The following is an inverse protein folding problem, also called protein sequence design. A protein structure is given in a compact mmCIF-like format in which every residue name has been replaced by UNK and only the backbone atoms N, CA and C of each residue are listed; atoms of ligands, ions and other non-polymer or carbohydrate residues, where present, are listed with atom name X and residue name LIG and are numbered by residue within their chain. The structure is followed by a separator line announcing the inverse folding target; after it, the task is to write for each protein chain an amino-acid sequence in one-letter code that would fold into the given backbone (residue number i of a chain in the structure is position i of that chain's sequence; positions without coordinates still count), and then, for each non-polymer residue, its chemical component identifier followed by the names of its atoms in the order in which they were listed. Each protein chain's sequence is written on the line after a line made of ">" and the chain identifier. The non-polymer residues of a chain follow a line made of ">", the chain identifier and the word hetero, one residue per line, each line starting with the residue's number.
data_IF_989789688302
#
_entry.id   IF_989789688302
#
_cell.length_a   1.000
_cell.length_b   1.000
_cell.length_c   1.000
_cell.angle_alpha   90.00
_cell.angle_beta   90.00
_cell.angle_gamma   90.00
#
_symmetry.space_group_name_H-M   'P 1'
#
loop_
_entity.id
_entity.type
_entity.pdbx_description
1 polymer ?
#
# COMPACT_ATOMS: atom_id res chain seq x y z
N UNK A 1 7.53 -37.86 -3.79
CA UNK A 1 7.93 -36.58 -2.95
C UNK A 1 6.73 -36.31 -2.47
N UNK A 2 6.92 -36.41 -0.65
CA UNK A 2 6.11 -35.81 -0.37
C UNK A 2 5.70 -34.06 -0.07
N UNK A 3 4.93 -33.51 -0.81
CA UNK A 3 4.21 -32.24 -1.12
C UNK A 3 3.76 -31.88 0.41
N UNK A 4 4.53 -30.44 0.75
CA UNK A 4 3.78 -29.84 2.23
C UNK A 4 2.04 -29.70 1.51
N UNK A 5 1.01 -30.11 2.44
CA UNK A 5 -0.55 -30.10 1.97
C UNK A 5 -0.65 -28.69 1.99
N UNK A 6 -1.24 -28.21 0.48
CA UNK A 6 -1.93 -26.62 0.34
C UNK A 6 -2.96 -26.77 1.57
N UNK A 7 -2.13 -25.32 2.64
CA UNK A 7 -3.38 -24.55 3.39
C UNK A 7 -3.43 -23.03 2.48
N UNK A 8 -4.63 -22.28 3.34
CA UNK A 8 -5.00 -21.42 3.34
C UNK A 8 -4.13 -19.79 4.13
N UNK A 9 -3.33 -19.26 3.29
CA UNK A 9 -2.96 -18.43 4.75
C UNK A 9 -2.78 -17.11 4.02
N UNK A 10 -3.79 -16.09 5.26
CA UNK A 10 -4.06 -14.66 4.68
C UNK A 10 -2.80 -14.36 4.49
N UNK A 11 -2.33 -13.50 3.34
CA UNK A 11 -1.14 -12.77 3.03
C UNK A 11 -1.02 -11.62 3.89
N UNK A 12 -2.43 -11.04 4.30
CA UNK A 12 -1.59 -9.63 5.53
C UNK A 12 -2.38 -10.22 6.96
N UNK A 13 -2.22 -10.21 7.85
CA UNK A 13 -2.42 -10.71 8.97
C UNK A 13 -2.98 -9.46 9.84
N UNK A 14 -4.47 -10.03 10.06
CA UNK A 14 -5.28 -8.32 10.35
C UNK A 14 -4.35 -7.66 11.86
N UNK A 15 -3.63 -7.07 11.51
CA UNK A 15 -2.72 -6.38 12.83
C UNK A 15 -2.97 -5.21 12.40
N UNK A 16 -2.81 -4.30 13.40
CA UNK A 16 -3.03 -3.13 13.63
C UNK A 16 -2.10 -2.10 12.71
N UNK A 17 -2.94 -1.29 11.79
CA UNK A 17 -1.73 -0.65 10.67
C UNK A 17 -1.66 0.97 11.44
N UNK A 18 0.27 0.55 11.91
CA UNK A 18 0.51 1.64 12.33
C UNK A 18 0.86 2.81 11.12
N UNK A 19 0.00 2.55 9.91
CA UNK A 19 0.39 3.90 8.88
C UNK A 19 -0.16 5.55 9.93
N UNK A 20 0.52 6.27 9.32
CA UNK A 20 0.39 7.53 9.70
C UNK A 20 -1.01 8.12 8.59
N UNK A 21 -2.18 8.74 9.58
CA UNK A 21 -2.99 9.64 8.68
C UNK A 21 -2.59 10.82 8.90
N UNK A 22 -3.01 11.46 7.68
CA UNK A 22 -2.63 13.03 7.39
C UNK A 22 -4.43 13.77 7.27
N UNK A 23 -4.43 15.22 7.65
CA UNK A 23 -5.69 15.30 7.45
C UNK A 23 -5.30 16.14 5.60
N UNK A 24 -6.31 15.60 4.58
CA UNK A 24 -6.42 15.81 3.49
C UNK A 24 -6.47 17.30 3.10
N UNK A 25 -7.92 17.29 3.96
CA UNK A 25 -7.97 18.98 3.50
C UNK A 25 -10.02 19.20 4.20
N UNK A 26 -9.96 20.01 4.97
CA UNK A 26 -11.31 20.84 5.48
C UNK A 26 -11.84 21.54 4.73
N UNK A 27 -11.24 22.24 3.24
CA UNK A 27 -12.12 22.74 2.45
C UNK A 27 -12.97 21.73 1.53
N UNK A 28 -14.61 21.54 0.77
CA UNK A 28 -14.66 21.50 0.13
C UNK A 28 -15.92 20.35 0.83
N UNK A 29 -15.71 20.08 2.23
CA UNK A 29 -16.38 18.99 2.83
C UNK A 29 -17.69 20.10 4.21
N UNK A 30 -18.24 20.07 4.29
CA UNK A 30 -19.59 20.53 4.91
C UNK A 30 -20.62 19.75 5.62
N UNK A 31 -21.25 20.10 6.85
CA UNK A 31 -22.05 19.78 7.57
C UNK A 31 -23.52 20.54 7.29
N UNK A 32 -24.47 19.67 6.60
CA UNK A 32 -25.66 20.41 6.85
C UNK A 32 -26.96 19.37 7.43
N UNK A 33 -28.00 20.26 8.06
CA UNK A 33 -29.14 19.47 8.39
C UNK A 33 -30.17 19.34 7.42
N UNK A 34 -31.03 18.56 7.51
CA UNK A 34 -31.81 17.99 6.49
C UNK A 34 -33.08 16.97 6.99
N UNK A 35 -34.18 17.55 7.36
CA UNK A 35 -35.06 16.54 8.20
C UNK A 35 -34.79 16.54 9.44
N UNK A 36 -34.54 17.10 10.30
CA UNK A 36 -33.24 16.54 11.85
C UNK A 36 -32.44 15.69 11.52
N UNK A 37 -31.81 15.80 10.50
CA UNK A 37 -30.59 14.62 10.18
C UNK A 37 -29.43 15.13 9.62
N UNK A 38 -28.03 14.77 10.37
CA UNK A 38 -27.38 15.82 9.98
C UNK A 38 -26.19 14.90 8.73
N UNK A 39 -26.27 15.77 7.62
CA UNK A 39 -25.87 15.17 6.16
C UNK A 39 -24.53 15.82 5.91
N UNK A 40 -23.52 14.81 5.47
CA UNK A 40 -22.30 15.00 4.82
C UNK A 40 -22.48 15.32 3.23
N UNK A 41 -22.02 16.82 3.03
CA UNK A 41 -22.35 17.56 1.79
C UNK A 41 -20.46 17.59 1.29
N UNK A 42 -19.62 16.69 0.27
CA UNK A 42 -19.26 16.86 -0.09
C UNK A 42 -19.06 17.09 -1.74
N UNK A 43 -18.17 18.09 -1.96
CA UNK A 43 -18.36 18.82 -2.99
C UNK A 43 -17.16 17.94 -4.17
N UNK A 44 -17.17 17.98 -5.37
CA UNK A 44 -16.66 17.22 -6.24
C UNK A 44 -14.89 17.43 -6.63
N UNK A 45 -14.41 19.05 -5.63
CA UNK A 45 -13.03 19.39 -5.84
C UNK A 45 -12.55 18.34 -4.61
N UNK A 46 -13.53 17.75 -3.45
CA UNK A 46 -12.88 17.41 -2.37
C UNK A 46 -12.72 15.75 -3.34
N UNK A 47 -12.89 15.35 -4.25
CA UNK A 47 -13.18 13.56 -4.82
C UNK A 47 -12.28 13.92 -5.70
N UNK A 48 -12.00 14.92 -6.29
CA UNK A 48 -10.41 15.10 -7.19
C UNK A 48 -9.48 15.59 -6.58
N UNK A 49 -9.44 16.51 -5.40
CA UNK A 49 -7.87 16.20 -4.30
C UNK A 49 -7.85 14.41 -4.10
N UNK A 50 -8.92 13.86 -2.90
CA UNK A 50 -8.79 12.94 -2.35
C UNK A 50 -8.08 11.53 -3.76
N UNK A 51 -8.73 11.93 -5.22
CA UNK A 51 -8.26 11.32 -6.47
C UNK A 51 -6.79 11.13 -6.62
N UNK A 52 -6.27 12.74 -6.77
CA UNK A 52 -5.05 12.79 -7.39
C UNK A 52 -4.03 12.29 -6.01
N UNK A 53 -4.18 13.09 -4.35
CA UNK A 53 -3.18 12.02 -3.83
C UNK A 53 -3.78 10.73 -3.33
N UNK A 54 -4.40 10.04 -3.30
CA UNK A 54 -4.32 8.07 -3.77
C UNK A 54 -3.55 7.83 -4.37
N UNK A 55 -3.86 8.46 -5.84
CA UNK A 55 -3.29 7.94 -7.07
C UNK A 55 -1.45 7.98 -6.65
N UNK A 56 -0.76 9.29 -6.52
CA UNK A 56 -0.12 9.62 -6.01
C UNK A 56 0.71 8.66 -5.37
N UNK A 57 -0.39 8.73 -3.80
CA UNK A 57 0.36 7.39 -2.65
C UNK A 57 0.75 5.98 -3.33
N UNK A 58 -0.08 5.90 -3.85
CA UNK A 58 -0.69 4.30 -4.18
C UNK A 58 0.32 3.75 -5.36
N UNK A 59 1.31 5.06 -5.93
CA UNK A 59 2.26 4.77 -6.94
C UNK A 59 3.34 4.90 -6.34
N UNK A 60 4.01 5.60 -5.39
CA UNK A 60 4.92 6.04 -4.89
C UNK A 60 5.22 5.49 -3.20
N UNK A 61 4.28 5.02 -2.73
CA UNK A 61 4.69 4.71 -1.62
C UNK A 61 4.34 3.13 -0.86
N UNK A 62 4.70 2.31 -0.09
CA UNK A 62 4.36 1.20 0.35
C UNK A 62 3.92 1.10 1.84
N UNK A 63 2.77 0.89 2.28
CA UNK A 63 2.92 0.67 3.86
C UNK A 63 4.18 0.13 4.23
N UNK A 64 4.20 0.73 5.70
CA UNK A 64 5.40 -0.05 6.53
C UNK A 64 5.43 -1.61 7.26
N UNK A 65 3.83 -1.64 7.17
CA UNK A 65 3.93 -2.84 7.50
C UNK A 65 4.08 -4.30 6.18
N UNK A 66 3.91 -3.98 5.33
CA UNK A 66 4.33 -4.51 3.48
C UNK A 66 5.73 -4.60 3.77
N UNK A 67 6.45 -3.21 3.48
CA UNK A 67 7.43 -3.11 3.54
C UNK A 67 8.57 -4.41 5.03
N UNK A 68 7.83 -4.09 5.73
CA UNK A 68 8.35 -4.92 7.25
C UNK A 68 8.38 -6.40 6.36
N UNK A 69 7.38 -6.84 6.18
CA UNK A 69 7.26 -8.38 5.52
C UNK A 69 8.19 -8.69 4.64
N UNK A 70 8.15 -7.77 3.48
CA UNK A 70 9.53 -7.76 2.37
C UNK A 70 11.13 -7.91 3.23
N UNK A 71 11.19 -7.19 4.02
CA UNK A 71 12.29 -7.14 4.96
C UNK A 71 12.43 -8.08 5.94
N UNK A 72 11.30 -9.20 6.14
CA UNK A 72 11.61 -10.18 7.16
C UNK A 72 12.42 -11.26 6.11
N UNK A 73 11.92 -11.25 4.70
CA UNK A 73 12.58 -12.51 3.73
C UNK A 73 13.87 -12.38 4.21
N UNK A 74 14.68 -11.38 3.85
CA UNK A 74 16.20 -11.46 4.08
C UNK A 74 16.40 -11.98 5.44
N UNK A 75 16.11 -12.12 6.10
CA UNK A 75 16.39 -12.79 7.84
C UNK A 75 16.30 -14.19 7.45
N UNK A 76 14.57 -14.64 6.41
CA UNK A 76 14.37 -15.91 6.86
C UNK A 76 15.28 -17.38 6.57
N UNK A 77 15.20 -17.64 7.59
CA UNK A 77 16.27 -18.84 6.68
C UNK A 77 16.05 -19.76 5.90
N UNK A 78 14.88 -20.50 5.50
CA UNK A 78 13.93 -21.24 4.54
C UNK A 78 13.87 -20.27 3.55
N UNK A 79 14.34 -18.83 3.04
CA UNK A 79 14.29 -18.11 2.07
C UNK A 79 15.85 -18.48 1.08
N UNK A 80 15.70 -18.70 0.14
CA UNK A 80 16.54 -18.87 -1.23
C UNK A 80 17.53 -17.59 -0.96
N UNK A 81 18.47 -18.02 -1.93
CA UNK A 81 19.70 -16.37 -2.01
C UNK A 81 18.85 -15.92 -2.98
N UNK A 82 17.85 -16.08 -4.32
CA UNK A 82 17.25 -15.73 -5.17
C UNK A 82 16.09 -15.26 -4.63
N UNK A 83 15.59 -15.29 -3.30
CA UNK A 83 13.78 -14.89 -2.87
C UNK A 83 14.73 -13.77 -2.00
N UNK A 84 15.98 -13.69 -1.57
CA UNK A 84 16.29 -12.84 -0.71
C UNK A 84 16.76 -11.65 -1.38
N UNK A 85 17.93 -12.57 -2.47
CA UNK A 85 17.87 -10.95 -3.83
C UNK A 85 16.73 -9.82 -4.25
N UNK A 86 15.57 -10.66 -4.63
CA UNK A 86 14.18 -10.27 -5.38
C UNK A 86 13.63 -9.38 -3.98
N UNK A 87 13.85 -9.61 -2.91
CA UNK A 87 13.02 -8.62 -1.83
C UNK A 87 13.84 -7.46 -1.75
N UNK A 88 15.36 -7.81 -1.67
CA UNK A 88 16.47 -6.61 -1.49
C UNK A 88 15.84 -5.97 -2.94
N UNK A 89 15.51 -6.13 -3.99
CA UNK A 89 15.19 -5.14 -5.39
C UNK A 89 14.00 -4.72 -5.12
N UNK A 90 12.74 -5.51 -4.43
CA UNK A 90 11.89 -4.84 -3.85
C UNK A 90 11.71 -3.61 -2.98
N UNK A 91 12.76 -4.08 -2.11
CA UNK A 91 13.03 -2.66 -1.11
C UNK A 91 13.89 -1.37 -1.37
N UNK A 92 14.96 -1.95 -2.44
CA UNK A 92 15.17 -0.71 -2.66
C UNK A 92 14.31 -0.28 -3.99
N UNK A 93 13.73 -0.65 -4.87
CA UNK A 93 12.47 0.16 -5.76
C UNK A 93 11.31 1.00 -4.56
N UNK A 94 11.14 0.10 -3.24
CA UNK A 94 10.07 1.38 -2.85
C UNK A 94 10.65 2.66 -2.20
N UNK A 95 12.39 2.08 -2.00
CA UNK A 95 13.15 3.54 -1.55
C UNK A 95 13.06 4.96 -2.70
N UNK A 96 13.14 4.12 -4.18
CA UNK A 96 13.75 5.02 -4.88
C UNK A 96 12.32 5.78 -5.47
N UNK A 97 11.11 4.88 -5.19
CA UNK A 97 9.50 5.53 -5.37
C UNK A 97 9.41 6.09 -4.32
N UNK A 98 9.83 6.49 -3.23
CA UNK A 98 9.51 6.97 -2.09
C UNK A 98 9.86 8.60 -2.05
N UNK A 99 11.18 8.84 -2.64
CA UNK A 99 11.91 9.75 -3.40
C UNK A 99 11.37 10.29 -4.64
N UNK A 100 10.26 9.87 -5.23
CA UNK A 100 9.49 10.49 -6.12
C UNK A 100 10.13 10.62 -7.43
N UNK A 101 11.17 9.97 -7.40
CA UNK A 101 12.46 9.35 -8.91
C UNK A 101 11.10 8.93 -9.97
N UNK A 102 10.61 7.43 -9.64
CA UNK A 102 10.12 6.31 -10.31
C UNK A 102 8.82 5.56 -9.32
N UNK A 103 7.69 5.41 -9.97
CA UNK A 103 6.66 4.77 -9.11
C UNK A 103 7.21 3.69 -8.94
N UNK A 104 6.50 2.69 -8.02
CA UNK A 104 6.66 1.48 -7.47
C UNK A 104 6.55 0.02 -8.61
N UNK A 105 7.40 -0.65 -8.62
CA UNK A 105 6.69 -1.56 -9.50
C UNK A 105 6.11 -2.71 -8.77
N UNK A 106 4.67 -2.79 -9.58
CA UNK A 106 3.24 -3.20 -9.22
C UNK A 106 2.76 -4.37 -10.21
N UNK A 107 3.71 -4.22 -11.22
CA UNK A 107 3.02 -5.56 -11.89
C UNK A 107 4.08 -6.43 -12.74
N UNK A 108 4.92 -7.10 -11.97
CA UNK A 108 6.13 -8.21 -12.45
C UNK A 108 5.36 -9.20 -13.32
N UNK A 109 4.21 -9.24 -13.50
CA UNK A 109 3.57 -10.43 -14.45
C UNK A 109 3.62 -10.50 -16.30
N UNK A 110 3.86 -8.75 -16.60
CA UNK A 110 3.65 -8.66 -18.16
C UNK A 110 5.37 -8.35 -18.03
N UNK A 111 6.77 -8.95 -17.46
CA UNK A 111 8.04 -8.82 -17.92
C UNK A 111 7.76 -10.35 -18.66
N UNK A 112 6.89 -11.33 -17.51
CA UNK A 112 7.23 -13.07 -18.35
C UNK A 112 6.42 -13.05 -19.40
N UNK A 113 5.95 -12.22 -20.02
CA UNK A 113 5.14 -12.44 -21.37
C UNK A 113 5.69 -11.66 -22.46
#
# INVERSE_FOLDING_TARGET
>A
MSGKPFFWQEPFALKKDETEYYLLTRDHVSVSEFEGQEILKVEPQALTLLARHAFHDASFMLRPAHQQQVADILSDPEASENDKYVALQFLRNSEIAAKGILPTCQDLSLIHI
#
